data_IF_174337762285
#
_entry.id   IF_174337762285
#
_cell.length_a   1.000
_cell.length_b   1.000
_cell.length_c   1.000
_cell.angle_alpha   90.00
_cell.angle_beta   90.00
_cell.angle_gamma   90.00
#
_symmetry.space_group_name_H-M   'P 1'
#
loop_
_entity.id
_entity.type
_entity.pdbx_description
1 polymer ?
#
# COMPACT_ATOMS: atom_id res chain seq x y z
N UNK A 1 5.50 6.81 -16.42
CA UNK A 1 3.87 7.10 -17.30
C UNK A 1 3.21 5.65 -17.07
N UNK A 2 1.55 5.71 -17.03
CA UNK A 2 0.98 4.31 -17.29
C UNK A 2 0.96 3.42 -17.49
N UNK A 3 1.99 3.14 -18.85
CA UNK A 3 2.63 1.93 -19.86
C UNK A 3 3.68 1.73 -18.96
N UNK A 4 4.79 2.35 -18.42
CA UNK A 4 5.56 2.06 -17.86
C UNK A 4 5.15 1.05 -16.30
N UNK A 5 4.25 1.68 -15.74
CA UNK A 5 3.72 0.59 -14.51
C UNK A 5 3.21 -0.44 -14.48
N UNK A 6 2.59 -0.42 -15.60
CA UNK A 6 1.65 -1.39 -16.43
C UNK A 6 3.21 -2.88 -16.25
N UNK A 7 3.96 -2.60 -17.09
CA UNK A 7 5.29 -3.08 -17.68
C UNK A 7 5.51 -3.92 -15.99
N UNK A 8 6.34 -2.71 -15.47
CA UNK A 8 6.76 -2.75 -13.87
C UNK A 8 5.92 -3.94 -13.04
N UNK A 9 4.37 -3.75 -12.81
CA UNK A 9 3.70 -4.83 -12.88
C UNK A 9 3.58 -6.42 -12.55
N UNK A 10 3.48 -6.14 -14.16
CA UNK A 10 3.18 -7.34 -14.83
C UNK A 10 4.95 -8.16 -14.91
N UNK A 11 6.21 -7.61 -14.64
CA UNK A 11 7.11 -8.31 -14.02
C UNK A 11 7.47 -8.75 -12.93
N UNK A 12 6.86 -8.20 -11.93
CA UNK A 12 6.87 -8.48 -10.43
C UNK A 12 6.03 -9.78 -10.53
N UNK A 13 4.77 -9.74 -11.52
CA UNK A 13 4.32 -10.43 -11.75
C UNK A 13 4.71 -12.14 -12.31
N UNK A 14 5.25 -11.86 -13.19
CA UNK A 14 6.56 -12.89 -13.65
C UNK A 14 7.33 -14.08 -12.94
N UNK A 15 8.02 -12.76 -11.84
CA UNK A 15 8.72 -12.76 -11.15
C UNK A 15 7.98 -13.61 -9.71
N UNK A 16 7.07 -13.81 -9.45
CA UNK A 16 6.14 -14.13 -8.47
C UNK A 16 6.33 -13.30 -7.44
N UNK A 17 6.27 -12.29 -7.11
CA UNK A 17 6.68 -10.89 -6.40
C UNK A 17 5.49 -11.09 -5.59
N UNK A 18 5.59 -10.86 -4.46
CA UNK A 18 4.16 -11.16 -3.44
C UNK A 18 3.91 -10.05 -3.29
N UNK A 19 4.63 -8.83 -3.02
CA UNK A 19 4.51 -7.28 -2.50
C UNK A 19 5.11 -6.44 -3.35
N UNK A 20 4.47 -5.57 -3.99
CA UNK A 20 4.73 -4.43 -4.79
C UNK A 20 4.34 -3.28 -3.92
N UNK A 21 5.60 -2.46 -3.34
CA UNK A 21 5.53 -0.94 -2.58
C UNK A 21 5.25 0.09 -3.75
N UNK A 22 4.47 0.56 -3.89
CA UNK A 22 3.61 1.91 -4.86
C UNK A 22 3.38 2.92 -4.67
N UNK A 23 4.83 3.74 -3.94
CA UNK A 23 4.84 4.97 -3.56
C UNK A 23 4.52 5.82 -4.42
N UNK A 24 3.69 5.79 -5.75
CA UNK A 24 3.30 6.58 -6.94
C UNK A 24 2.05 6.17 -7.10
N UNK A 25 1.15 7.29 -7.81
CA UNK A 25 -0.06 6.85 -7.94
C UNK A 25 -1.00 8.56 -8.96
N UNK A 26 -2.05 8.43 -8.68
CA UNK A 26 -2.52 9.64 -9.47
C UNK A 26 -3.78 10.04 -9.36
N UNK A 27 -4.41 10.94 -9.32
CA UNK A 27 -5.89 11.52 -8.88
C UNK A 27 -6.41 11.46 -10.35
N UNK A 28 -6.11 11.55 -11.02
CA UNK A 28 -6.95 11.01 -12.49
C UNK A 28 -7.33 9.70 -12.35
N UNK A 29 -8.79 9.96 -12.08
CA UNK A 29 -9.41 8.74 -12.54
C UNK A 29 -9.90 8.27 -13.54
N UNK A 30 -9.61 9.05 -14.73
CA UNK A 30 -9.52 8.27 -16.10
C UNK A 30 -8.29 7.63 -16.42
N UNK A 31 -7.24 7.21 -15.18
CA UNK A 31 -6.26 6.14 -15.08
C UNK A 31 -6.53 4.72 -14.60
N UNK A 32 -8.08 4.60 -14.31
CA UNK A 32 -8.39 3.98 -13.25
C UNK A 32 -8.94 2.46 -14.10
N UNK A 33 -9.44 3.11 -15.19
CA UNK A 33 -9.43 1.82 -16.22
C UNK A 33 -8.15 1.36 -16.85
N UNK A 34 -7.16 2.08 -16.95
CA UNK A 34 -6.10 1.92 -17.43
C UNK A 34 -5.44 0.79 -16.66
N UNK A 35 -5.28 0.76 -15.37
CA UNK A 35 -4.85 0.15 -14.75
C UNK A 35 -5.62 -0.98 -14.07
N UNK A 36 -6.56 -1.33 -13.60
CA UNK A 36 -7.75 -1.88 -13.38
C UNK A 36 -7.10 -3.31 -13.90
N UNK A 37 -7.21 -3.41 -15.43
CA UNK A 37 -6.55 -4.56 -16.07
C UNK A 37 -4.99 -5.31 -15.27
N UNK A 38 -4.23 -5.13 -14.95
CA UNK A 38 -3.26 -5.21 -14.75
C UNK A 38 -3.51 -5.34 -13.09
N UNK A 39 -4.11 -4.61 -12.06
CA UNK A 39 -4.26 -5.15 -10.69
C UNK A 39 -4.92 -6.26 -10.76
N UNK A 40 -5.99 -6.40 -11.79
CA UNK A 40 -6.60 -7.96 -11.87
C UNK A 40 -5.86 -9.29 -11.96
N UNK A 41 -5.12 -8.88 -12.94
CA UNK A 41 -3.64 -10.06 -13.07
C UNK A 41 -2.88 -10.28 -12.16
N UNK A 42 -2.61 -9.03 -11.10
CA UNK A 42 -1.71 -8.95 -9.74
C UNK A 42 -2.19 -9.80 -9.43
N UNK A 43 -3.74 -9.35 -8.98
CA UNK A 43 -4.81 -10.14 -7.86
C UNK A 43 -4.65 -11.61 -8.03
N UNK A 44 -5.14 -11.31 -9.25
CA UNK A 44 -5.05 -13.43 -9.63
C UNK A 44 -4.31 -14.05 -10.06
N UNK A 45 -2.61 -13.86 -9.57
CA UNK A 45 -1.27 -14.28 -9.39
C UNK A 45 -1.18 -14.07 -8.20
N UNK A 46 -1.60 -13.38 -7.00
CA UNK A 46 -0.90 -13.21 -5.68
C UNK A 46 -0.17 -12.65 -5.50
N UNK A 47 0.14 -11.79 -6.31
CA UNK A 47 1.12 -10.63 -6.59
C UNK A 47 -0.03 -9.30 -5.76
N UNK A 48 0.90 -8.92 -4.82
CA UNK A 48 -0.28 -7.77 -3.30
C UNK A 48 0.20 -6.47 -3.98
N UNK A 49 -0.25 -5.55 -4.91
CA UNK A 49 0.07 -3.89 -4.58
C UNK A 49 -0.41 -3.35 -3.98
N UNK A 50 0.61 -2.57 -2.97
CA UNK A 50 0.39 -1.26 -1.80
C UNK A 50 0.74 -0.06 -2.43
N UNK A 51 -0.39 0.52 -2.26
CA UNK A 51 -0.43 1.94 -3.41
C UNK A 51 -1.56 2.77 -2.00
N UNK A 52 -1.09 4.28 -1.92
CA UNK A 52 -1.91 5.49 -1.28
C UNK A 52 -3.06 4.99 -1.96
N UNK A 53 -4.47 4.87 -0.76
CA UNK A 53 -5.67 5.40 -0.88
C UNK A 53 -5.75 6.46 -1.34
N UNK A 54 -5.31 7.48 -0.50
CA UNK A 54 -6.01 9.00 -0.43
C UNK A 54 -4.74 9.49 0.14
N UNK A 55 -4.48 10.78 -0.25
CA UNK A 55 -3.63 11.72 -0.14
C UNK A 55 -3.74 12.98 -0.36
N UNK A 56 -3.74 13.94 0.97
CA UNK A 56 -4.46 15.29 0.75
C UNK A 56 -5.48 15.55 0.27
N UNK A 57 -6.52 14.58 1.15
CA UNK A 57 -8.23 14.63 0.74
C UNK A 57 -8.69 14.15 -0.40
N UNK A 58 -7.95 13.95 -1.45
CA UNK A 58 -7.85 12.91 -2.54
C UNK A 58 -7.75 11.92 -2.85
N UNK A 59 -8.47 11.05 -3.84
CA UNK A 59 -8.13 9.88 -3.95
C UNK A 59 -7.47 9.53 -5.09
N UNK A 60 -6.51 8.65 -4.62
CA UNK A 60 -5.53 8.12 -5.61
C UNK A 60 -5.49 7.01 -6.45
N UNK A 61 -4.92 6.71 -7.35
CA UNK A 61 -5.37 5.12 -8.18
C UNK A 61 -3.57 5.12 -8.46
N UNK A 62 -3.03 3.26 -8.07
CA UNK A 62 -4.06 2.42 -8.32
C UNK A 62 -4.92 2.29 -6.89
N UNK A 63 -4.47 3.10 -6.13
CA UNK A 63 -4.73 2.77 -4.12
C UNK A 63 -6.17 2.47 -3.71
N UNK A 64 -7.02 3.11 -4.78
CA UNK A 64 -8.56 3.08 -4.30
C UNK A 64 -9.16 2.24 -5.52
N UNK A 65 -8.68 1.35 -6.20
CA UNK A 65 -9.06 0.03 -6.88
C UNK A 65 -9.01 -1.18 -6.20
N UNK A 66 -10.10 -2.07 -6.39
CA UNK A 66 -9.73 -3.11 -5.94
C UNK A 66 -8.56 -4.25 -6.17
N UNK A 67 -9.09 -5.30 -5.17
CA UNK A 67 -7.38 -5.91 -5.51
C UNK A 67 -6.29 -5.06 -4.80
N UNK A 68 -6.11 -3.87 -4.78
CA UNK A 68 -5.05 -2.99 -3.92
C UNK A 68 -5.41 -2.95 -2.49
N UNK A 69 -3.92 -3.09 -1.69
CA UNK A 69 -3.95 -2.73 -0.37
C UNK A 69 -3.89 -1.21 -0.49
N UNK A 70 -4.91 -0.30 -0.22
CA UNK A 70 -4.95 0.77 -0.13
C UNK A 70 -4.24 1.11 1.19
N UNK A 71 -3.62 2.41 1.76
CA UNK A 71 -2.75 2.91 2.50
C UNK A 71 -3.33 4.50 3.07
N UNK A 72 -3.71 5.11 3.75
CA UNK A 72 -3.98 6.32 4.31
C UNK A 72 -2.95 6.60 5.65
N UNK A 73 -2.06 8.02 5.59
CA UNK A 73 -1.03 8.37 6.15
C UNK A 73 -1.58 8.25 7.19
N UNK A 74 -1.76 8.72 8.73
CA UNK A 74 -1.68 9.29 9.75
C UNK A 74 -0.63 9.34 10.61
N UNK A 75 -0.34 11.05 11.17
CA UNK A 75 0.96 11.70 11.94
C UNK A 75 0.94 10.69 13.22
N UNK A 76 -0.23 10.60 13.80
CA UNK A 76 -0.45 9.69 15.29
C UNK A 76 0.05 8.41 15.90
N UNK A 77 -0.31 7.84 13.87
CA UNK A 77 -0.07 6.25 14.37
C UNK A 77 1.70 5.85 14.29
N UNK A 78 1.97 4.86 15.39
CA UNK A 78 2.88 4.85 15.21
C UNK A 78 4.16 3.83 14.47
N UNK A 79 4.72 4.21 14.23
CA UNK A 79 5.89 3.64 13.17
C UNK A 79 5.63 2.27 12.98
N UNK A 80 5.73 1.64 14.09
CA UNK A 80 6.03 0.09 14.14
C UNK A 80 4.85 -0.84 14.00
N UNK A 81 3.64 0.00 13.99
CA UNK A 81 2.17 -0.66 14.08
C UNK A 81 1.67 -0.07 12.72
N UNK A 82 0.53 -0.66 12.12
CA UNK A 82 -0.45 -0.97 11.49
C UNK A 82 -1.88 -0.73 12.05
N UNK A 83 -2.68 0.32 11.62
CA UNK A 83 -4.02 0.12 11.85
C UNK A 83 -4.76 0.02 10.60
N UNK A 84 -6.04 -0.08 10.60
CA UNK A 84 -7.08 -0.35 9.54
C UNK A 84 -8.25 1.13 9.56
N UNK A 85 -8.61 1.40 8.56
CA UNK A 85 -10.29 1.89 8.76
C UNK A 85 -10.83 2.00 7.80
N UNK A 86 -11.84 1.53 8.10
CA UNK A 86 -13.04 1.30 7.51
C UNK A 86 -13.46 2.50 6.51
N UNK A 87 -13.87 2.19 5.20
CA UNK A 87 -14.16 3.00 3.86
C UNK A 87 -15.67 2.82 3.53
N UNK A 88 -16.19 3.69 2.55
CA UNK A 88 -17.53 3.19 1.98
C UNK A 88 -17.11 2.00 1.17
N UNK A 89 -15.94 1.91 0.34
CA UNK A 89 -15.62 0.84 -0.57
C UNK A 89 -14.77 -0.09 0.34
N UNK A 90 -14.82 -0.74 0.99
CA UNK A 90 -13.44 -2.08 1.52
C UNK A 90 -12.60 -0.71 2.80
N UNK A 91 -11.46 -1.34 3.08
CA UNK A 91 -10.68 -0.64 4.33
C UNK A 91 -9.44 -1.05 3.87
N UNK A 92 -8.80 0.48 4.25
CA UNK A 92 -7.72 0.81 4.33
C UNK A 92 -6.77 0.30 5.39
N UNK A 93 -5.19 0.45 5.27
CA UNK A 93 -4.20 0.24 6.14
C UNK A 93 -3.92 1.46 6.73
N UNK A 94 -4.21 1.63 7.42
CA UNK A 94 -3.37 3.17 8.34
C UNK A 94 -1.86 2.78 8.78
N UNK A 95 -1.01 3.79 8.11
CA UNK A 95 0.58 3.59 8.19
C UNK A 95 1.47 5.09 8.63
N UNK A 96 2.32 5.44 9.64
CA UNK A 96 2.99 6.44 9.66
C UNK A 96 3.42 6.66 8.43
N UNK A 97 3.77 8.51 8.24
CA UNK A 97 4.38 9.04 6.87
C UNK A 97 5.27 9.05 7.24
N UNK A 98 5.85 8.89 8.88
CA UNK A 98 7.45 9.15 8.76
C UNK A 98 8.88 8.05 8.66
N UNK A 99 10.03 8.42 7.93
CA UNK A 99 10.55 7.33 7.80
C UNK A 99 11.23 6.85 9.35
N UNK A 100 12.26 5.89 8.93
CA UNK A 100 13.29 5.61 9.95
C UNK A 100 13.85 7.34 10.70
N UNK A 101 13.53 7.11 12.10
CA UNK A 101 14.56 8.20 12.74
C UNK A 101 15.88 8.31 12.45
N UNK A 102 16.22 9.26 12.53
CA UNK A 102 17.48 9.72 11.75
C UNK A 102 18.36 10.16 13.62
N UNK A 103 19.37 9.73 13.89
CA UNK A 103 20.08 10.25 15.88
C UNK A 103 19.98 11.78 15.18
N UNK A 104 19.66 12.51 16.25
CA UNK A 104 20.10 13.65 16.71
C UNK A 104 19.31 14.64 15.72
N UNK A 105 18.28 14.27 14.44
CA UNK A 105 17.54 14.51 13.97
C UNK A 105 15.50 14.76 14.73
N UNK A 106 15.04 15.95 14.68
CA UNK A 106 13.73 15.75 15.64
C UNK A 106 12.76 14.85 14.19
N UNK A 107 11.35 14.49 14.54
CA UNK A 107 11.65 13.73 13.13
C UNK A 107 10.16 14.77 12.51
N UNK A 108 9.74 15.71 12.36
CA UNK A 108 8.76 16.79 11.73
C UNK A 108 9.94 17.64 10.81
N UNK A 109 11.63 17.39 11.15
CA UNK A 109 12.16 18.03 10.17
C UNK A 109 12.85 17.10 9.41
N UNK A 110 12.39 15.78 9.37
CA UNK A 110 13.01 14.75 8.54
C UNK A 110 11.74 14.97 7.71
N UNK A 111 11.96 14.47 6.16
CA UNK A 111 11.48 13.88 5.33
C UNK A 111 10.18 13.25 5.31
N UNK A 112 8.88 13.39 5.45
CA UNK A 112 7.47 12.86 5.37
C UNK A 112 6.54 12.75 4.53
N UNK A 113 5.66 11.62 4.85
CA UNK A 113 4.42 11.68 3.57
C UNK A 113 4.25 10.78 3.25
N UNK A 114 3.03 10.49 2.40
CA UNK A 114 2.66 8.85 2.24
C UNK A 114 3.26 7.94 1.27
N UNK A 115 4.16 8.23 0.83
CA UNK A 115 5.47 7.43 0.66
C UNK A 115 5.97 6.67 1.01
N UNK A 116 6.29 7.29 2.46
CA UNK A 116 6.89 6.53 3.77
C UNK A 116 5.70 5.68 4.60
N UNK A 117 4.42 6.26 4.52
CA UNK A 117 3.32 5.29 4.84
C UNK A 117 3.02 3.79 4.15
N UNK A 118 3.00 4.35 2.78
CA UNK A 118 3.25 3.09 1.58
C UNK A 118 4.33 2.31 1.76
N UNK A 119 5.59 2.92 2.31
CA UNK A 119 6.29 1.73 2.79
C UNK A 119 6.62 1.29 3.89
N UNK A 120 6.37 1.80 4.89
CA UNK A 120 5.98 1.64 6.37
C UNK A 120 4.79 0.08 6.35
N UNK A 121 3.80 0.80 6.12
CA UNK A 121 2.67 -0.35 5.54
C UNK A 121 2.80 -1.95 4.74
N UNK A 122 3.79 -1.63 3.70
CA UNK A 122 4.52 -2.74 3.36
C UNK A 122 5.55 -3.46 3.90
N UNK A 123 6.42 -2.78 4.51
CA UNK A 123 7.49 -3.56 5.62
C UNK A 123 6.53 -4.20 6.91
N UNK A 124 5.55 -3.58 7.21
CA UNK A 124 4.74 -4.08 8.17
C UNK A 124 3.98 -5.26 8.39
N UNK A 125 3.28 -5.26 6.73
CA UNK A 125 2.54 -6.34 5.89
C UNK A 125 3.93 -7.96 6.19
N UNK A 126 4.79 -7.49 5.54
CA UNK A 126 5.61 -8.28 4.88
C UNK A 126 5.85 -9.24 6.72
N UNK A 127 6.47 -8.02 7.71
CA UNK A 127 7.24 -9.30 8.81
C UNK A 127 5.86 -9.51 9.32
N UNK A 128 4.36 -9.24 9.25
CA UNK A 128 3.39 -10.08 9.40
C UNK A 128 3.33 -11.35 8.75
N UNK A 129 3.27 -11.29 7.30
CA UNK A 129 3.29 -12.60 6.90
C UNK A 129 4.50 -13.57 6.98
N UNK A 130 5.43 -12.66 7.36
CA UNK A 130 6.83 -13.72 7.93
C UNK A 130 6.63 -14.58 9.26
N UNK A 131 5.39 -14.06 9.93
CA UNK A 131 5.03 -14.26 11.37
C UNK A 131 3.90 -15.27 11.40
N UNK A 132 3.07 -15.48 10.05
CA UNK A 132 1.86 -16.24 10.51
C UNK A 132 1.76 -16.59 9.32
N UNK A 133 2.25 -16.34 8.04
CA UNK A 133 2.17 -17.34 6.73
C UNK A 133 1.91 -16.44 5.82
N UNK A 134 1.67 -17.07 4.17
CA UNK A 134 1.89 -16.32 3.28
C UNK A 134 0.12 -15.89 3.16
N UNK A 135 0.10 -14.83 2.89
CA UNK A 135 -1.61 -13.66 1.94
C UNK A 135 -1.26 -13.98 0.62
N UNK A 136 -2.43 -13.91 -0.19
CA UNK A 136 -2.38 -14.27 -1.06
C UNK A 136 -3.38 -13.31 -1.83
N UNK A 137 -4.03 -12.63 -0.89
CA UNK A 137 -4.53 -11.36 -1.56
C UNK A 137 -5.10 -10.41 -1.25
N UNK A 138 -5.17 -8.72 -1.66
CA UNK A 138 -5.49 -7.65 -0.18
C UNK A 138 -6.49 -8.04 1.13
N UNK A 139 -7.51 -9.00 0.78
CA UNK A 139 -8.30 -9.12 1.92
C UNK A 139 -7.62 -9.90 2.56
N UNK A 140 -6.83 -10.70 3.02
CA UNK A 140 -6.23 -11.62 3.33
C UNK A 140 -5.25 -10.78 4.33
N UNK A 141 -4.79 -9.89 3.37
CA UNK A 141 -4.26 -8.79 4.57
C UNK A 141 -4.33 -8.39 5.16
N UNK A 142 -5.99 -7.93 5.00
CA UNK A 142 -6.49 -7.00 6.02
C UNK A 142 -6.88 -7.97 6.88
N UNK A 143 -7.60 -8.70 6.78
CA UNK A 143 -8.06 -9.91 8.02
C UNK A 143 -6.48 -10.20 8.79
N UNK A 144 -4.98 -10.28 7.93
CA UNK A 144 -4.11 -9.81 8.71
C UNK A 144 -3.61 -9.31 9.51
N UNK A 145 -4.23 -8.12 9.70
CA UNK A 145 -3.86 -6.55 9.93
C UNK A 145 -4.50 -6.80 11.40
N UNK A 146 -5.95 -7.38 10.56
CA UNK A 146 -7.23 -7.02 12.11
C UNK A 146 -6.88 -8.04 12.88
N UNK A 147 -5.91 -8.97 13.00
CA UNK A 147 -5.84 -10.03 13.98
C UNK A 147 -4.34 -9.83 14.85
N UNK A 148 -4.20 -8.33 14.58
CA UNK A 148 -3.05 -7.61 15.35
C UNK A 148 -2.87 -6.61 15.77
N UNK A 149 -4.46 -5.59 15.40
CA UNK A 149 -5.03 -4.52 15.99
C UNK A 149 -5.47 -4.86 17.58
#
# INVERSE_FOLDING_TARGET
>A
SVPELVHAIDWAIDRKIQLVNMSLGTRNRLRAPELGPVIERAFKAGTIVISAHQHDGAIWYPGALPGVVGVIADIDQPRDQLGLIELPRGTAVVASPYPRPIPGVPVEQNLHGISFAVANATGGIARLMNETGIAQSSDSIIDLVRSRI
#
